data_IF_681586657061
#
_entry.id   IF_681586657061
#
_cell.length_a   1.000
_cell.length_b   1.000
_cell.length_c   1.000
_cell.angle_alpha   90.00
_cell.angle_beta   90.00
_cell.angle_gamma   90.00
#
_symmetry.space_group_name_H-M   'P 1'
#
loop_
_entity.id
_entity.type
_entity.pdbx_description
1 polymer ?
#
# COMPACT_ATOMS: atom_id res chain seq x y z
N UNK A 1 4.37 7.31 -3.12
CA UNK A 1 3.86 6.03 -2.57
C UNK A 1 2.76 5.94 -1.98
N UNK A 2 2.47 4.96 -2.44
CA UNK A 2 1.14 3.78 -1.30
C UNK A 2 1.16 3.23 -0.68
N UNK A 3 0.26 3.03 -0.19
CA UNK A 3 0.41 1.35 1.06
C UNK A 3 -0.03 0.66 0.32
N UNK A 4 0.36 -0.45 0.00
CA UNK A 4 0.38 -1.87 -0.35
C UNK A 4 0.35 -2.46 1.12
N UNK A 5 -0.87 -4.12 0.65
CA UNK A 5 -0.44 -5.43 0.74
C UNK A 5 1.07 -6.14 0.79
N UNK A 6 1.89 -6.80 1.38
CA UNK A 6 2.24 -7.81 1.48
C UNK A 6 1.79 -8.92 1.74
N UNK A 7 1.34 -9.69 0.55
CA UNK A 7 0.57 -11.06 0.84
C UNK A 7 1.91 -12.06 1.74
N UNK A 8 1.23 -12.93 2.65
CA UNK A 8 1.97 -14.09 2.99
C UNK A 8 2.64 -14.88 1.61
N UNK A 9 2.05 -15.74 0.56
CA UNK A 9 1.95 -16.00 -0.57
C UNK A 9 3.73 -15.44 -0.93
N UNK A 10 4.03 -14.06 -1.06
CA UNK A 10 5.27 -13.43 -1.02
C UNK A 10 6.17 -14.26 -0.67
N UNK A 11 5.86 -14.82 0.93
CA UNK A 11 7.47 -15.47 1.25
C UNK A 11 7.12 -16.83 1.13
N UNK A 12 6.22 -17.93 0.67
CA UNK A 12 5.61 -18.95 0.64
C UNK A 12 6.78 -19.49 -1.27
N UNK A 13 6.84 -18.40 -1.86
CA UNK A 13 7.16 -18.30 -3.36
C UNK A 13 8.24 -18.82 -3.63
N UNK A 14 8.40 -20.10 -3.84
CA UNK A 14 9.96 -20.61 -4.48
C UNK A 14 10.78 -19.60 -5.39
N UNK A 15 9.84 -19.06 -6.55
CA UNK A 15 10.79 -18.22 -7.39
C UNK A 15 11.33 -16.97 -6.51
N UNK A 16 10.86 -16.62 -5.43
CA UNK A 16 11.78 -15.43 -4.34
C UNK A 16 12.63 -15.96 -3.50
N UNK A 17 12.08 -17.35 -3.32
CA UNK A 17 12.99 -17.97 -2.83
C UNK A 17 14.30 -18.24 -3.13
N UNK A 18 14.87 -17.84 -4.60
CA UNK A 18 15.59 -18.02 -5.68
C UNK A 18 16.72 -17.33 -5.60
N UNK A 19 16.03 -16.11 -5.32
CA UNK A 19 16.21 -14.41 -5.48
C UNK A 19 17.31 -14.47 -4.18
N UNK A 20 18.31 -13.06 -4.52
CA UNK A 20 19.06 -12.97 -3.51
C UNK A 20 18.32 -11.96 -2.40
N UNK A 21 18.84 -11.92 -1.14
CA UNK A 21 18.14 -10.87 -0.09
C UNK A 21 17.79 -9.23 -0.74
N UNK A 22 18.81 -9.01 -1.39
CA UNK A 22 18.37 -7.30 -1.90
C UNK A 22 17.31 -7.54 -2.80
N UNK A 23 17.38 -8.56 -3.96
CA UNK A 23 16.32 -8.45 -4.34
C UNK A 23 14.95 -8.72 -3.72
N UNK A 24 15.07 -9.62 -2.99
CA UNK A 24 13.45 -9.37 -1.91
C UNK A 24 13.04 -8.08 -1.80
N UNK A 25 14.13 -7.80 -0.98
CA UNK A 25 13.41 -6.29 -0.22
C UNK A 25 13.84 -5.45 -1.16
N UNK A 26 14.20 -5.47 -2.30
CA UNK A 26 13.97 -3.97 -3.63
C UNK A 26 12.38 -4.21 -3.91
N UNK A 27 12.10 -6.11 -4.49
CA UNK A 27 10.91 -6.34 -4.76
C UNK A 27 9.52 -6.14 -4.07
N UNK A 28 9.94 -6.14 -2.62
CA UNK A 28 8.63 -5.39 -1.79
C UNK A 28 8.69 -4.14 -1.82
N UNK A 29 9.50 -3.43 -1.78
CA UNK A 29 9.87 -2.06 -2.26
C UNK A 29 9.07 -1.37 -3.49
N UNK A 30 8.90 -2.33 -4.86
CA UNK A 30 8.63 -2.02 -5.96
C UNK A 30 6.85 -1.42 -5.69
N UNK A 31 6.46 -2.86 -5.06
CA UNK A 31 5.14 -2.47 -5.03
C UNK A 31 4.43 -1.40 -4.49
N UNK A 32 5.04 -0.34 -3.62
CA UNK A 32 4.78 0.44 -3.32
C UNK A 32 5.06 1.74 -4.11
N UNK A 33 6.20 1.38 -4.61
CA UNK A 33 6.59 2.58 -5.79
C UNK A 33 6.19 2.89 -6.81
N UNK A 34 5.59 1.64 -7.67
CA UNK A 34 4.79 1.56 -8.59
C UNK A 34 3.46 2.01 -8.76
N UNK A 35 2.90 2.26 -10.12
CA UNK A 35 1.38 2.85 -9.83
C UNK A 35 0.38 1.70 -10.42
N UNK A 36 -0.67 2.20 -10.56
CA UNK A 36 -1.82 1.40 -10.31
C UNK A 36 -2.28 0.49 -11.35
N UNK A 37 -1.17 1.03 -12.19
CA UNK A 37 -0.94 -0.52 -13.62
C UNK A 37 0.41 -1.04 -13.21
N UNK A 38 0.65 -1.33 -11.97
CA UNK A 38 2.31 -1.73 -11.76
C UNK A 38 3.48 -1.29 -12.52
N UNK A 39 3.56 0.01 -13.09
CA UNK A 39 4.72 0.88 -13.72
C UNK A 39 5.18 1.71 -13.60
N UNK A 40 6.50 1.93 -13.15
CA UNK A 40 6.84 3.49 -12.77
C UNK A 40 8.44 3.17 -13.62
N UNK A 41 9.07 4.39 -13.36
CA UNK A 41 10.18 4.89 -13.78
C UNK A 41 11.56 3.72 -13.36
N UNK A 42 12.12 3.23 -14.16
CA UNK A 42 13.37 2.39 -14.03
C UNK A 42 14.48 3.04 -13.70
N UNK A 43 14.90 3.22 -12.59
CA UNK A 43 16.07 3.75 -12.31
C UNK A 43 16.32 3.71 -10.56
N UNK A 44 17.55 3.42 -10.33
CA UNK A 44 18.09 3.01 -8.80
C UNK A 44 18.20 4.40 -7.95
N UNK A 45 18.18 5.85 -8.94
CA UNK A 45 18.39 6.64 -7.90
C UNK A 45 17.17 7.06 -7.09
N UNK A 46 16.23 7.20 -8.58
CA UNK A 46 14.60 7.69 -7.76
C UNK A 46 13.90 6.22 -7.08
N UNK A 47 14.57 5.04 -6.72
CA UNK A 47 14.02 3.84 -5.99
C UNK A 47 14.86 3.99 -4.91
N UNK A 48 15.60 4.54 -4.77
CA UNK A 48 16.32 4.43 -3.41
C UNK A 48 15.87 6.24 -2.67
N UNK A 49 15.40 7.01 -3.29
CA UNK A 49 15.35 7.91 -2.66
C UNK A 49 13.73 7.77 -2.04
N UNK A 50 12.73 7.16 -2.60
CA UNK A 50 11.74 7.06 -2.14
C UNK A 50 11.80 5.64 -1.20
N UNK A 51 12.42 4.63 -1.48
CA UNK A 51 12.08 3.53 -0.88
C UNK A 51 13.28 3.30 0.32
N UNK A 52 14.47 3.99 0.08
CA UNK A 52 16.10 4.06 1.22
C UNK A 52 16.56 5.26 1.39
N UNK A 53 15.66 6.48 1.83
CA UNK A 53 16.28 7.41 2.04
C UNK A 53 17.53 8.07 2.45
N UNK A 54 17.55 7.03 3.51
CA UNK A 54 18.84 7.29 4.59
C UNK A 54 19.85 6.33 3.80
N UNK A 55 19.76 5.16 3.22
CA UNK A 55 20.83 4.37 2.52
C UNK A 55 21.89 5.26 1.77
N UNK A 56 23.49 5.39 1.49
CA UNK A 56 23.85 6.03 0.59
C UNK A 56 24.35 6.05 -0.79
N UNK A 57 25.28 6.24 -1.53
CA UNK A 57 25.22 6.38 -3.05
C UNK A 57 25.78 4.53 -3.28
N UNK A 58 26.45 3.93 -2.04
CA UNK A 58 26.96 2.56 -2.43
C UNK A 58 25.96 1.63 -2.11
N UNK A 59 24.12 1.47 -2.20
CA UNK A 59 22.69 1.04 -2.70
C UNK A 59 22.77 1.60 -3.86
N UNK A 60 23.14 1.95 -4.63
CA UNK A 60 22.66 2.08 -6.11
C UNK A 60 23.38 0.78 -6.92
N UNK A 61 24.49 0.22 -6.93
CA UNK A 61 24.62 -1.30 -7.46
C UNK A 61 23.90 -2.06 -6.85
N UNK A 62 23.73 -2.40 -5.54
CA UNK A 62 22.93 -3.32 -5.10
C UNK A 62 21.01 -3.51 -5.50
N UNK A 63 20.85 -1.86 -5.70
CA UNK A 63 19.35 -1.70 -6.26
C UNK A 63 19.11 -2.19 -8.11
N UNK A 64 20.33 -2.02 -8.13
CA UNK A 64 20.54 -2.09 -9.80
C UNK A 64 20.77 -3.76 -10.42
N UNK A 65 21.48 -4.18 -9.52
CA UNK A 65 21.73 -6.00 -9.61
C UNK A 65 20.75 -6.72 -9.30
N UNK A 66 19.84 -5.81 -7.83
CA UNK A 66 18.69 -6.37 -7.38
C UNK A 66 18.07 -6.60 -8.54
N UNK A 67 17.35 -5.40 -9.33
CA UNK A 67 16.52 -5.33 -10.97
C UNK A 67 17.20 -6.16 -11.42
N UNK A 68 18.32 -6.67 -12.43
CA UNK A 68 18.82 -6.94 -12.89
C UNK A 68 18.16 -8.70 -12.79
N UNK A 69 18.28 -9.30 -11.47
CA UNK A 69 18.07 -10.39 -11.16
C UNK A 69 16.43 -10.53 -10.92
N UNK A 70 15.90 -9.41 -10.53
CA UNK A 70 14.10 -9.77 -10.72
C UNK A 70 13.73 -9.95 -12.07
N UNK A 71 14.22 -9.00 -13.16
CA UNK A 71 14.08 -9.37 -14.41
C UNK A 71 14.28 -10.05 -15.04
N UNK A 72 15.84 -10.90 -14.55
CA UNK A 72 16.16 -12.49 -15.03
C UNK A 72 15.09 -13.52 -14.72
N UNK A 73 14.77 -13.23 -13.29
CA UNK A 73 14.04 -14.04 -12.97
C UNK A 73 12.29 -13.96 -13.51
N UNK A 74 11.63 -12.77 -14.44
CA UNK A 74 11.02 -12.49 -15.01
C UNK A 74 9.65 -12.21 -13.81
N UNK A 75 10.36 -11.41 -12.54
CA UNK A 75 9.13 -10.71 -11.49
C UNK A 75 8.76 -9.56 -11.85
N UNK A 76 9.37 -8.71 -12.59
CA UNK A 76 9.40 -7.33 -13.59
C UNK A 76 9.90 -7.53 -14.82
N UNK A 77 9.36 -6.41 -15.75
CA UNK A 77 9.94 -6.42 -17.07
C UNK A 77 10.57 -4.73 -17.47
N UNK A 78 11.72 -4.55 -17.66
CA UNK A 78 12.98 -3.44 -17.95
C UNK A 78 12.64 -2.73 -19.16
N UNK A 79 11.60 -1.68 -19.35
CA UNK A 79 11.77 -1.39 -20.91
C UNK A 79 11.41 0.08 -21.46
N UNK A 80 11.78 0.81 -22.86
CA UNK A 80 12.31 1.92 -23.02
C UNK A 80 10.74 2.41 -23.47
N UNK A 81 9.93 3.50 -23.32
CA UNK A 81 9.12 4.08 -23.98
C UNK A 81 8.96 5.82 -23.73
N UNK A 82 8.63 6.31 -25.20
CA UNK A 82 8.91 7.58 -24.80
C UNK A 82 10.08 8.33 -24.37
N UNK A 83 11.54 7.79 -24.54
CA UNK A 83 12.74 8.36 -24.29
C UNK A 83 12.67 7.78 -22.99
N UNK A 84 12.22 7.05 -22.28
CA UNK A 84 12.32 6.71 -20.94
C UNK A 84 12.71 5.23 -20.13
N UNK A 85 13.23 5.05 -19.56
CA UNK A 85 13.27 3.50 -18.96
C UNK A 85 12.33 3.24 -17.93
N UNK A 86 11.48 2.95 -18.30
CA UNK A 86 10.06 2.13 -17.43
C UNK A 86 10.50 0.56 -16.68
N UNK A 87 9.92 0.31 -15.49
CA UNK A 87 9.60 -1.15 -15.26
C UNK A 87 8.84 -1.60 -14.98
N UNK A 88 7.98 -2.51 -15.31
CA UNK A 88 6.76 -3.05 -15.50
C UNK A 88 6.55 -4.05 -14.47
N UNK A 89 5.43 -4.28 -13.42
CA UNK A 89 5.34 -5.59 -12.31
C UNK A 89 4.35 -6.00 -12.93
N UNK A 90 4.52 -7.77 -14.09
CA UNK A 90 3.35 -8.48 -14.71
C UNK A 90 1.96 -8.72 -13.43
N UNK A 91 2.24 -9.76 -12.64
CA UNK A 91 1.25 -10.01 -11.88
C UNK A 91 1.03 -9.11 -10.53
N UNK A 92 1.32 -7.45 -11.41
CA UNK A 92 0.65 -6.84 -9.81
C UNK A 92 -0.52 -6.64 -9.60
N UNK A 93 -1.81 -6.69 -10.95
CA UNK A 93 -2.93 -6.82 -10.54
C UNK A 93 -3.74 -8.12 -10.06
N UNK A 94 -2.77 -8.93 -10.22
CA UNK A 94 -2.94 -10.18 -9.24
C UNK A 94 -2.59 -10.59 -7.55
N UNK A 95 -2.16 -9.71 -7.35
CA UNK A 95 -1.45 -9.33 -5.98
C UNK A 95 -2.01 -8.32 -5.41
N UNK A 96 -2.52 -6.55 -6.20
CA UNK A 96 -2.68 -5.73 -5.55
C UNK A 96 -4.44 -5.77 -6.02
N UNK A 97 -5.01 -5.95 -5.42
CA UNK A 97 -6.53 -5.46 -5.49
C UNK A 97 -6.66 -3.65 -5.15
N UNK A 98 -6.82 -2.93 -5.77
CA UNK A 98 -7.05 -1.31 -5.90
C UNK A 98 -8.65 -1.31 -6.27
N UNK A 99 -8.76 -0.32 -4.92
CA UNK A 99 -10.03 0.75 -4.81
C UNK A 99 -9.74 2.03 -5.34
N UNK A 100 -10.36 2.90 -5.75
CA UNK A 100 -10.26 3.80 -6.23
C UNK A 100 -8.82 3.86 -6.82
N UNK A 101 -8.69 3.56 -8.38
CA UNK A 101 -7.32 4.12 -9.29
C UNK A 101 -7.36 5.22 -9.19
N UNK A 102 -5.94 5.71 -9.76
CA UNK A 102 -5.52 6.85 -10.12
C UNK A 102 -4.99 6.71 -11.12
N UNK A 103 -5.43 8.08 -11.89
CA UNK A 103 -4.80 8.34 -13.20
C UNK A 103 -3.08 7.57 -13.73
N UNK A 104 -2.95 6.67 -14.40
CA UNK A 104 -1.54 6.04 -14.56
C UNK A 104 -0.73 6.69 -15.83
N UNK A 105 -0.84 7.43 -16.17
CA UNK A 105 0.20 8.37 -17.50
C UNK A 105 1.18 7.31 -17.92
N UNK A 106 1.78 6.24 -17.63
CA UNK A 106 2.92 5.58 -17.71
C UNK A 106 2.15 3.79 -18.37
N UNK A 107 2.66 3.47 -19.52
CA UNK A 107 1.72 2.43 -20.02
C UNK A 107 2.46 1.19 -20.25
N UNK A 108 1.84 0.17 -19.66
CA UNK A 108 2.52 -1.33 -19.44
C UNK A 108 3.19 -1.72 -20.94
N UNK A 109 3.79 -2.61 -20.86
CA UNK A 109 3.92 -3.68 -22.17
C UNK A 109 3.00 -3.73 -22.93
N UNK A 110 2.30 -4.51 -22.26
CA UNK A 110 0.57 -4.78 -23.05
C UNK A 110 -0.17 -3.82 -23.56
N UNK A 111 0.16 -2.75 -23.11
CA UNK A 111 -0.90 -1.43 -23.40
C UNK A 111 -0.22 -0.92 -24.78
N UNK A 112 0.87 -1.12 -25.13
CA UNK A 112 1.56 -0.77 -25.73
C UNK A 112 1.70 -2.05 -27.24
N UNK A 113 1.08 -3.41 -27.00
CA UNK A 113 1.30 -4.21 -27.74
C UNK A 113 2.61 -4.98 -27.70
N UNK A 114 3.07 -4.97 -26.65
CA UNK A 114 4.93 -5.12 -26.69
C UNK A 114 4.56 -6.81 -26.12
N UNK A 115 4.58 -7.86 -26.52
CA UNK A 115 4.57 -8.99 -25.87
C UNK A 115 5.98 -9.34 -25.16
N UNK A 116 6.23 -9.57 -24.14
CA UNK A 116 7.05 -9.41 -22.96
C UNK A 116 7.59 -11.22 -23.29
N UNK A 117 8.85 -11.33 -23.37
CA UNK A 117 9.67 -12.46 -24.11
C UNK A 117 9.35 -13.38 -22.64
N UNK A 118 9.36 -13.32 -20.71
CA UNK A 118 9.31 -14.16 -20.32
C UNK A 118 8.35 -13.79 -19.02
N UNK A 119 7.63 -14.56 -18.53
CA UNK A 119 7.04 -14.43 -17.63
C UNK A 119 7.19 -15.62 -16.54
N UNK A 120 7.35 -15.27 -15.25
CA UNK A 120 7.27 -16.55 -13.83
C UNK A 120 5.79 -16.71 -14.14
N UNK A 121 5.31 -17.60 -15.33
CA UNK A 121 3.88 -18.01 -14.68
C UNK A 121 3.93 -19.33 -13.63
N UNK A 122 4.24 -18.94 -12.63
CA UNK A 122 3.62 -19.84 -11.87
C UNK A 122 2.09 -20.64 -11.79
N UNK A 123 2.07 -21.20 -12.45
CA UNK A 123 0.97 -21.89 -13.00
C UNK A 123 -0.34 -22.42 -11.79
N UNK A 124 -0.95 -21.37 -11.43
CA UNK A 124 -2.25 -22.09 -10.59
C UNK A 124 -2.69 -23.62 -11.55
N UNK A 125 -2.19 -24.34 -10.66
CA UNK A 125 -2.60 -25.72 -11.78
C UNK A 125 -3.71 -26.27 -10.48
N UNK A 126 -4.82 -26.56 -11.80
CA UNK A 126 -6.15 -27.08 -11.55
C UNK A 126 -5.96 -28.30 -10.86
N UNK A 127 -6.09 -28.51 -9.70
CA UNK A 127 -6.39 -30.08 -9.18
C UNK A 127 -7.14 -31.09 -9.54
N UNK A 128 -6.71 -32.02 -10.22
CA UNK A 128 -7.25 -33.31 -10.62
C UNK A 128 -6.17 -34.38 -10.79
N UNK A 129 -6.31 -34.86 -9.68
CA UNK A 129 -5.51 -36.53 -10.02
C UNK A 129 -4.76 -36.89 -8.99
N UNK A 130 -5.46 -37.54 -8.17
CA UNK A 130 -4.55 -38.40 -6.69
C UNK A 130 -3.92 -39.04 -7.80
N UNK A 131 -2.80 -39.04 -6.95
CA UNK A 131 -2.00 -40.47 -6.31
C UNK A 131 -0.39 -40.47 -4.95
N UNK A 132 -0.42 -40.44 -4.09
CA UNK A 132 0.71 -41.10 -3.22
C UNK A 132 2.16 -40.64 -3.53
N UNK A 133 2.72 -40.14 -2.19
CA UNK A 133 3.70 -40.54 -1.84
C UNK A 133 5.27 -40.93 -2.28
N UNK A 134 6.26 -40.18 -1.97
CA UNK A 134 7.16 -40.80 -1.43
C UNK A 134 8.25 -39.92 -1.16
N UNK A 135 8.67 -38.67 -0.40
CA UNK A 135 10.00 -38.26 -0.48
C UNK A 135 11.39 -39.48 -0.10
N UNK A 136 12.69 -38.97 0.06
CA UNK A 136 13.15 -37.88 -0.98
C UNK A 136 14.66 -39.04 -0.99
N UNK A 137 16.10 -37.73 -1.91
CA UNK A 137 17.27 -37.61 -1.39
C UNK A 137 18.15 -37.57 -2.47
N UNK A 138 19.29 -36.69 -2.55
CA UNK A 138 20.18 -36.34 -3.64
C UNK A 138 20.67 -35.77 -4.26
N UNK A 139 20.97 -33.94 -3.72
CA UNK A 139 21.67 -33.25 -4.65
C UNK A 139 23.35 -33.43 -4.70
N UNK A 140 24.12 -32.84 -4.86
CA UNK A 140 24.37 -32.37 -6.62
C UNK A 140 26.02 -32.61 -6.97
N UNK A 141 25.98 -33.06 -8.06
CA UNK A 141 27.74 -32.48 -8.35
C UNK A 141 27.63 -32.10 -9.75
N UNK A 142 28.89 -31.25 -9.96
CA UNK A 142 30.01 -31.01 -11.30
C UNK A 142 29.39 -30.22 -12.51
N UNK A 143 29.51 -29.30 -13.22
CA UNK A 143 30.91 -28.49 -13.53
C UNK A 143 31.19 -27.61 -14.63
N UNK A 144 32.03 -26.68 -14.65
CA UNK A 144 32.06 -25.76 -15.74
C UNK A 144 31.62 -24.66 -16.05
N UNK A 145 32.23 -23.27 -16.18
CA UNK A 145 33.31 -23.20 -16.98
C UNK A 145 32.74 -21.66 -17.94
N UNK A 146 33.61 -20.56 -17.35
CA UNK A 146 33.70 -19.98 -18.72
C UNK A 146 33.71 -18.60 -19.09
N UNK A 147 33.86 -17.78 -18.88
CA UNK A 147 34.91 -16.32 -18.99
C UNK A 147 33.85 -15.25 -19.84
N UNK A 148 33.83 -13.99 -19.64
CA UNK A 148 34.42 -12.87 -19.76
C UNK A 148 33.79 -12.16 -21.48
N UNK A 149 33.41 -11.14 -21.22
CA UNK A 149 33.66 -9.49 -21.61
C UNK A 149 34.27 -9.29 -23.04
N UNK A 150 33.38 -8.24 -23.70
CA UNK A 150 34.07 -6.90 -23.70
C UNK A 150 33.59 -5.67 -24.93
N UNK A 151 33.09 -4.52 -24.69
CA UNK A 151 33.38 -3.39 -25.33
C UNK A 151 31.95 -2.90 -26.11
N UNK A 152 31.68 -1.52 -26.61
CA UNK A 152 31.80 -0.34 -25.84
C UNK A 152 31.50 0.52 -27.21
N UNK A 153 30.61 2.00 -27.02
CA UNK A 153 30.96 2.83 -27.91
C UNK A 153 30.19 3.27 -28.87
N UNK A 154 30.11 4.17 -30.11
CA UNK A 154 29.43 5.59 -29.32
C UNK A 154 28.80 6.20 -30.77
N UNK A 155 28.08 7.46 -30.61
CA UNK A 155 27.59 8.75 -31.27
C UNK A 155 27.66 8.76 -32.55
N UNK A 156 26.47 9.80 -33.21
CA UNK A 156 26.45 11.18 -32.77
C UNK A 156 25.85 11.47 -34.46
N UNK A 157 25.25 12.67 -34.06
CA UNK A 157 24.69 14.12 -34.48
C UNK A 157 23.81 13.66 -36.29
N UNK A 158 22.97 14.71 -36.42
CA UNK A 158 22.69 16.36 -37.15
C UNK A 158 21.25 16.84 -36.97
N UNK A 159 21.03 17.17 -36.62
CA UNK A 159 20.09 19.15 -37.07
C UNK A 159 20.06 19.37 -38.44
N UNK A 160 19.02 20.38 -39.10
CA UNK A 160 18.29 21.49 -37.78
C UNK A 160 17.40 22.00 -38.58
N UNK A 161 16.43 23.42 -38.46
CA UNK A 161 15.65 24.28 -38.75
C UNK A 161 14.21 24.12 -38.93
N UNK A 162 13.28 24.70 -38.55
CA UNK A 162 12.98 26.48 -38.04
C UNK A 162 12.03 27.06 -37.47
N UNK A 163 11.98 28.04 -36.33
CA UNK A 163 10.84 28.84 -35.66
C UNK A 163 9.62 29.45 -36.67
N UNK A 164 8.71 30.43 -36.26
CA UNK A 164 8.63 31.02 -35.05
C UNK A 164 6.98 31.27 -34.76
N UNK A 165 6.97 31.97 -33.51
CA UNK A 165 6.03 32.45 -32.94
C UNK A 165 4.99 32.79 -31.87
N UNK A 166 5.11 33.70 -30.97
CA UNK A 166 4.31 34.59 -30.21
C UNK A 166 3.45 34.19 -29.29
N UNK A 167 3.49 34.34 -27.85
CA UNK A 167 2.52 35.20 -27.08
C UNK A 167 1.01 34.45 -26.69
N UNK A 168 1.19 35.10 -25.18
CA UNK A 168 0.50 35.70 -23.99
C UNK A 168 -0.95 35.15 -23.54
N UNK A 169 -1.14 35.67 -22.07
CA UNK A 169 -1.73 35.12 -20.64
C UNK A 169 -3.41 34.87 -21.10
N UNK A 170 -3.89 34.06 -20.43
CA UNK A 170 -4.79 34.76 -20.02
C UNK A 170 -5.96 33.27 -19.06
N UNK A 171 -6.23 33.54 -18.11
CA UNK A 171 -6.64 32.55 -17.39
C UNK A 171 -8.85 32.64 -18.02
N UNK A 172 -9.14 31.55 -17.88
CA UNK A 172 -10.32 31.33 -17.40
C UNK A 172 -11.11 30.06 -17.79
N UNK A 173 -12.22 29.62 -16.87
CA UNK A 173 -12.75 28.22 -16.86
C UNK A 173 -13.70 27.97 -18.25
N UNK A 174 -13.84 26.22 -17.96
CA UNK A 174 -15.27 25.60 -18.50
C UNK A 174 -15.42 25.59 -20.04
N UNK A 175 -15.33 24.37 -19.99
CA UNK A 175 -15.98 23.36 -21.16
C UNK A 175 -16.12 21.88 -20.49
N UNK A 176 -17.75 21.85 -20.72
CA UNK A 176 -17.53 20.30 -20.93
C UNK A 176 -17.44 19.19 -21.90
N UNK A 177 -17.70 18.36 -21.70
CA UNK A 177 -18.43 17.46 -22.74
C UNK A 177 -18.78 16.25 -22.12
N UNK A 178 -20.27 16.15 -23.08
CA UNK A 178 -20.70 14.94 -23.40
C UNK A 178 -21.28 13.29 -22.21
N UNK A 179 -22.41 14.11 -21.59
CA UNK A 179 -23.23 13.32 -20.24
C UNK A 179 -24.28 12.63 -21.29
N UNK A 180 -24.25 10.94 -22.26
CA UNK A 180 -25.38 10.29 -22.19
C UNK A 180 -26.68 10.35 -21.07
N UNK A 181 -27.56 10.23 -21.33
CA UNK A 181 -28.83 10.62 -20.23
C UNK A 181 -29.35 9.42 -19.91
N UNK A 182 -28.79 8.74 -19.40
CA UNK A 182 -29.45 7.40 -19.03
C UNK A 182 -29.31 6.51 -17.62
N UNK A 183 -28.83 7.41 -16.91
CA UNK A 183 -28.99 7.00 -15.58
C UNK A 183 -28.86 7.87 -14.33
N UNK A 184 -29.30 9.09 -15.05
CA UNK A 184 -29.56 10.08 -14.00
C UNK A 184 -31.30 10.55 -13.19
N UNK A 185 -32.12 9.69 -12.98
CA UNK A 185 -33.44 9.77 -12.76
C UNK A 185 -33.82 9.37 -11.73
N UNK A 186 -33.18 8.84 -11.07
CA UNK A 186 -33.87 7.80 -9.53
C UNK A 186 -33.09 7.86 -8.22
N UNK A 187 -32.19 9.06 -8.34
CA UNK A 187 -31.31 8.89 -6.84
C UNK A 187 -31.47 10.31 -6.21
N UNK A 188 -32.21 11.41 -6.95
CA UNK A 188 -32.59 12.70 -5.80
C UNK A 188 -33.79 13.12 -5.49
N UNK A 189 -34.55 12.02 -5.33
CA UNK A 189 -36.05 12.08 -4.69
C UNK A 189 -35.89 11.46 -3.13
N UNK A 190 -35.58 12.75 -2.22
CA UNK A 190 -35.68 12.36 -0.55
C UNK A 190 -37.01 12.12 -0.75
N UNK A 191 -37.07 10.44 -0.36
CA UNK A 191 -38.33 10.45 0.70
C UNK A 191 -39.34 10.85 1.44
N UNK A 192 -40.10 11.49 1.37
CA UNK A 192 -41.13 12.47 1.89
C UNK A 192 -42.13 11.39 3.24
N UNK A 193 -41.40 10.73 4.46
CA UNK A 193 -42.11 9.94 5.15
C UNK A 193 -42.51 10.99 5.94
N UNK A 194 -43.86 11.08 6.73
CA UNK A 194 -44.55 12.08 7.56
C UNK A 194 -44.09 11.40 9.47
N UNK A 195 -43.30 9.98 9.35
CA UNK A 195 -42.98 9.34 10.61
C UNK A 195 -41.60 9.94 10.91
N UNK A 196 -40.58 10.16 9.50
CA UNK A 196 -39.46 11.06 9.70
C UNK A 196 -39.53 12.02 10.47
N UNK A 197 -40.98 13.02 10.60
CA UNK A 197 -40.08 14.42 10.97
C UNK A 197 -40.89 14.22 12.76
N UNK A 198 -41.58 13.41 13.69
CA UNK A 198 -41.88 12.69 14.76
C UNK A 198 -40.68 12.61 15.37
N UNK A 199 -39.72 11.30 14.59
CA UNK A 199 -37.88 10.93 15.13
C UNK A 199 -37.32 12.12 15.02
N UNK A 200 -37.37 13.00 13.82
CA UNK A 200 -36.13 13.80 13.75
C UNK A 200 -36.43 15.21 15.18
N UNK A 201 -37.70 15.64 15.35
CA UNK A 201 -37.99 16.11 16.03
C UNK A 201 -37.30 15.88 17.69
N UNK A 202 -37.51 14.46 17.56
CA UNK A 202 -36.54 14.18 19.11
C UNK A 202 -35.49 13.74 19.02
N UNK A 203 -34.60 13.41 18.01
CA UNK A 203 -33.53 13.21 18.00
C UNK A 203 -32.13 14.04 18.25
N UNK A 204 -31.23 14.26 18.89
CA UNK A 204 -30.65 14.96 19.54
C UNK A 204 -29.87 15.96 18.30
N UNK A 205 -28.76 14.96 17.33
CA UNK A 205 -28.15 15.43 16.27
C UNK A 205 -28.99 16.00 15.13
N UNK A 206 -28.85 16.79 14.54
CA UNK A 206 -29.59 17.22 13.79
C UNK A 206 -28.79 17.25 12.23
N UNK A 207 -27.58 17.06 12.32
CA UNK A 207 -26.69 17.29 11.09
C UNK A 207 -27.15 16.13 10.20
N UNK A 208 -26.88 16.70 8.68
CA UNK A 208 -26.84 15.54 7.44
C UNK A 208 -28.68 15.18 7.49
N UNK A 209 -29.41 16.05 7.53
CA UNK A 209 -31.15 15.29 7.82
C UNK A 209 -31.26 14.43 6.10
N UNK A 210 -30.78 14.84 5.20
CA UNK A 210 -31.06 14.11 4.00
C UNK A 210 -30.31 12.85 3.89
N UNK A 211 -29.53 12.67 4.67
CA UNK A 211 -28.97 11.23 5.03
C UNK A 211 -29.90 10.43 5.97
N UNK A 212 -29.99 10.87 6.90
CA UNK A 212 -31.18 10.65 7.50
C UNK A 212 -32.66 10.07 7.08
N UNK A 213 -32.90 10.95 6.72
CA UNK A 213 -34.36 10.47 5.87
C UNK A 213 -33.59 9.21 5.04
N UNK A 214 -33.34 9.59 4.11
CA UNK A 214 -32.49 8.02 3.18
C UNK A 214 -32.52 6.74 4.27
N UNK A 215 -31.75 7.17 5.37
CA UNK A 215 -31.65 5.54 5.96
C UNK A 215 -32.78 5.36 6.56
N UNK A 216 -33.53 6.19 7.29
CA UNK A 216 -35.21 5.76 7.98
C UNK A 216 -35.82 5.52 6.64
N UNK A 217 -36.23 6.13 5.64
CA UNK A 217 -37.10 5.34 4.93
C UNK A 217 -36.82 3.95 4.68
N UNK A 218 -35.22 3.41 4.29
CA UNK A 218 -34.65 2.21 4.16
C UNK A 218 -35.38 1.14 5.47
N UNK A 219 -35.13 1.68 6.68
CA UNK A 219 -35.73 1.12 7.93
C UNK A 219 -36.85 1.14 8.02
N UNK A 220 -37.55 1.75 7.53
CA UNK A 220 -39.20 1.58 7.91
C UNK A 220 -39.86 0.88 6.89
N UNK A 221 -39.24 0.66 5.99
CA UNK A 221 -39.53 -0.11 4.62
C UNK A 221 -38.85 -1.63 4.12
N UNK A 222 -38.18 -1.92 5.88
CA UNK A 222 -37.18 -2.95 5.73
C UNK A 222 -38.19 -4.60 5.67
N UNK A 223 -37.79 -5.33 4.77
CA UNK A 223 -38.58 -6.24 4.84
C UNK A 223 -38.85 -7.74 5.74
N UNK A 224 -37.95 -7.36 6.54
CA UNK A 224 -37.25 -8.00 8.15
C UNK A 224 -37.57 -7.33 8.89
N UNK A 225 -37.59 -7.72 10.28
CA UNK A 225 -37.41 -6.95 11.24
C UNK A 225 -37.14 -5.45 11.50
N UNK A 226 -38.54 -5.14 10.74
CA UNK A 226 -38.77 -3.97 10.83
C UNK A 226 -39.16 -3.22 12.11
N UNK A 227 -38.69 -2.43 12.33
CA UNK A 227 -39.15 -1.74 13.93
C UNK A 227 -40.06 -0.74 13.68
N UNK A 228 -41.09 0.00 14.90
CA UNK A 228 -42.27 0.65 14.85
C UNK A 228 -41.47 1.56 15.20
N UNK A 229 -42.22 2.96 14.77
CA UNK A 229 -41.97 4.23 14.97
C UNK A 229 -41.91 4.47 16.46
N UNK A 230 -42.58 3.84 17.42
CA UNK A 230 -42.47 4.05 18.56
C UNK A 230 -40.93 3.52 18.95
N UNK A 231 -40.57 2.60 18.38
CA UNK A 231 -39.44 1.85 19.21
C UNK A 231 -38.12 3.09 18.63
N UNK A 232 -38.35 3.84 17.47
CA UNK A 232 -37.26 4.73 16.77
C UNK A 232 -37.10 6.28 17.58
N UNK A 233 -38.30 6.16 17.90
CA UNK A 233 -38.62 7.35 19.12
C UNK A 233 -38.04 7.22 20.23
N UNK A 234 -37.97 6.03 21.07
CA UNK A 234 -38.15 5.86 22.36
C UNK A 234 -36.24 5.56 22.44
N UNK A 235 -36.06 5.15 20.81
CA UNK A 235 -34.46 4.71 20.82
C UNK A 235 -33.39 6.64 20.70
N UNK A 236 -34.50 7.45 20.00
CA UNK A 236 -33.72 9.05 19.84
C UNK A 236 -33.92 9.46 21.20
N UNK A 237 -35.14 9.42 21.88
CA UNK A 237 -35.04 9.89 23.40
C UNK A 237 -34.01 9.38 24.13
N UNK A 238 -33.69 8.27 24.20
CA UNK A 238 -32.44 7.36 24.78
C UNK A 238 -31.43 8.18 24.67
N UNK A 239 -30.69 8.16 23.20
CA UNK A 239 -29.66 9.21 22.35
C UNK A 239 -29.46 10.46 22.80
N UNK A 240 -30.46 11.29 23.07
CA UNK A 240 -30.57 12.79 23.85
C UNK A 240 -30.01 12.55 25.43
N UNK A 241 -30.37 11.63 25.79
CA UNK A 241 -29.53 11.54 27.19
C UNK A 241 -27.91 11.29 26.80
N UNK A 242 -27.25 10.91 25.94
CA UNK A 242 -25.91 10.72 25.64
C UNK A 242 -25.05 12.01 25.80
N UNK A 243 -23.91 12.53 26.28
CA UNK A 243 -23.13 13.33 25.61
C UNK A 243 -22.53 13.84 24.40
N UNK A 244 -22.50 12.51 23.74
CA UNK A 244 -22.15 12.60 22.37
C UNK A 244 -22.75 12.51 21.56
N UNK A 245 -23.87 12.38 20.92
CA UNK A 245 -24.85 11.40 20.24
C UNK A 245 -24.27 10.96 19.07
N UNK A 246 -24.50 10.26 18.35
CA UNK A 246 -24.02 9.48 17.37
C UNK A 246 -25.13 10.53 16.48
N UNK A 247 -24.79 10.71 14.77
CA UNK A 247 -25.26 11.43 13.70
C UNK A 247 -26.54 10.13 13.55
N UNK A 248 -27.60 10.36 13.43
CA UNK A 248 -29.24 9.68 12.76
C UNK A 248 -28.62 9.08 12.15
N UNK A 249 -27.83 9.17 10.89
CA UNK A 249 -27.87 8.23 9.71
C UNK A 249 -27.15 7.00 10.45
N UNK A 250 -26.09 7.10 10.99
CA UNK A 250 -25.89 6.16 11.34
C UNK A 250 -25.71 5.22 12.47
N UNK A 251 -26.80 6.23 13.66
CA UNK A 251 -27.61 5.01 14.29
C UNK A 251 -28.91 4.77 13.75
N UNK A 252 -29.37 5.08 12.73
CA UNK A 252 -30.54 4.32 12.25
C UNK A 252 -29.99 3.34 11.50
N UNK A 253 -28.47 3.47 10.60
CA UNK A 253 -27.76 2.02 9.92
C UNK A 253 -27.68 1.21 10.59
N UNK A 254 -26.88 1.36 12.26
CA UNK A 254 -26.69 0.38 12.85
C UNK A 254 -27.51 0.13 13.83
N UNK A 255 -29.20 0.24 13.55
CA UNK A 255 -30.12 -0.54 14.45
C UNK A 255 -30.21 -0.19 15.91
N UNK A 256 -29.55 1.38 16.34
CA UNK A 256 -29.56 2.19 17.68
C UNK A 256 -30.81 1.68 18.29
N UNK A 257 -31.57 1.68 17.82
CA UNK A 257 -32.89 1.28 18.37
C UNK A 257 -33.30 0.07 19.09
N UNK A 258 -32.49 -0.77 19.44
CA UNK A 258 -32.33 -1.79 19.45
C UNK A 258 -31.26 -2.19 20.43
N UNK A 259 -30.05 -1.46 20.75
CA UNK A 259 -29.23 -1.06 21.29
C UNK A 259 -29.20 -0.32 22.83
N UNK A 260 -29.10 -0.54 24.13
CA UNK A 260 -28.85 0.71 24.98
C UNK A 260 -27.34 1.12 24.92
N UNK A 261 -27.36 2.43 24.84
CA UNK A 261 -26.17 3.75 24.38
C UNK A 261 -25.17 2.82 25.27
N UNK A 262 -24.06 2.48 23.78
CA UNK A 262 -22.62 2.34 24.74
C UNK A 262 -22.35 3.39 25.39
N UNK A 263 -21.74 3.02 26.90
CA UNK A 263 -20.84 4.37 27.83
C UNK A 263 -19.63 4.81 26.65
N UNK A 264 -19.75 6.16 27.12
CA UNK A 264 -18.94 6.79 25.82
C UNK A 264 -17.34 6.22 26.44
N UNK A 265 -16.93 5.60 25.23
CA UNK A 265 -15.35 5.92 24.88
C UNK A 265 -14.51 6.86 26.08
N UNK A 266 -14.02 6.00 27.23
CA UNK A 266 -13.01 7.44 28.10
C UNK A 266 -12.34 7.82 26.96
N UNK A 267 -11.86 9.21 26.51
CA UNK A 267 -10.89 9.48 26.10
C UNK A 267 -9.49 8.92 26.57
N UNK A 268 -9.43 7.93 25.94
CA UNK A 268 -7.41 7.47 26.35
C UNK A 268 -6.62 8.78 26.18
N UNK A 269 -6.79 9.34 27.56
CA UNK A 269 -6.12 10.44 27.92
C UNK A 269 -4.39 9.72 28.41
N UNK A 270 -4.22 9.31 26.91
CA UNK A 270 -2.61 9.27 26.55
C UNK A 270 -2.44 10.81 25.78
N UNK A 271 -1.99 11.91 26.15
CA UNK A 271 -1.50 12.69 25.66
C UNK A 271 -0.99 12.31 24.00
N UNK A 272 -1.48 12.85 23.21
CA UNK A 272 -1.25 12.76 21.92
C UNK A 272 0.57 12.91 21.60
N UNK A 273 1.32 12.36 21.68
CA UNK A 273 2.84 12.37 21.35
C UNK A 273 2.96 12.30 20.05
N UNK A 274 3.20 13.11 19.16
CA UNK A 274 3.33 12.85 17.65
C UNK A 274 4.27 11.98 17.15
N UNK A 275 3.78 11.26 16.28
CA UNK A 275 4.49 10.11 15.72
C UNK A 275 5.96 10.01 15.49
N UNK A 276 6.63 11.09 15.19
CA UNK A 276 7.99 11.59 15.31
C UNK A 276 8.96 11.28 16.60
N UNK A 277 8.13 12.73 18.00
CA UNK A 277 8.61 12.09 18.84
C UNK A 277 8.97 10.53 19.09
N UNK A 278 8.03 10.24 18.82
CA UNK A 278 8.18 8.78 19.62
C UNK A 278 9.19 7.80 19.25
N UNK A 279 9.46 8.20 17.82
CA UNK A 279 10.19 7.48 16.85
C UNK A 279 11.40 8.10 17.37
N UNK A 280 11.60 9.53 17.63
CA UNK A 280 13.11 9.86 17.84
C UNK A 280 13.68 9.61 19.34
N UNK A 281 12.50 9.38 20.61
CA UNK A 281 12.89 8.87 21.68
C UNK A 281 12.78 7.19 21.28
N UNK A 282 12.52 6.84 20.94
CA UNK A 282 12.73 4.96 20.50
C UNK A 282 14.29 4.74 19.67
N UNK A 283 14.48 5.42 18.92
CA UNK A 283 16.25 5.63 18.51
C UNK A 283 17.06 6.20 19.34
N UNK A 284 17.06 7.18 20.49
CA UNK A 284 17.77 7.47 21.06
C UNK A 284 17.33 6.41 22.64
N UNK A 285 16.96 5.72 22.92
CA UNK A 285 16.68 4.46 23.81
C UNK A 285 17.34 2.97 23.57
N UNK A 286 16.95 3.07 21.85
CA UNK A 286 17.82 2.33 21.39
C UNK A 286 19.53 2.32 21.30
N UNK A 287 19.98 3.72 20.40
CA UNK A 287 21.16 4.31 20.62
C UNK A 287 21.66 3.98 21.96
N UNK A 288 20.96 4.29 23.50
CA UNK A 288 21.51 3.92 24.78
C UNK A 288 22.05 2.76 25.15
N UNK A 289 21.00 1.90 24.63
CA UNK A 289 21.40 0.24 25.04
C UNK A 289 22.63 -0.27 24.09
N UNK A 290 22.54 0.04 23.01
CA UNK A 290 24.03 -0.24 22.16
C UNK A 290 25.51 0.69 22.73
N UNK A 291 24.95 1.68 23.54
CA UNK A 291 26.25 2.33 24.34
C UNK A 291 26.67 1.35 25.35
N UNK A 292 25.38 1.13 25.92
CA UNK A 292 25.71 -0.07 27.63
C UNK A 292 26.63 -1.30 27.00
N UNK A 293 25.74 -1.82 26.10
CA UNK A 293 26.35 -3.39 25.80
C UNK A 293 28.06 -2.87 24.89
N UNK A 294 28.75 -2.04 24.49
CA UNK A 294 29.46 -1.73 24.17
C UNK A 294 30.65 -1.39 25.10
N UNK A 295 29.92 -0.87 26.70
CA UNK A 295 30.73 -0.65 27.60
C UNK A 295 30.59 -1.63 28.42
N UNK A 296 29.74 -2.88 28.04
CA UNK A 296 29.99 -3.95 28.93
C UNK A 296 31.07 -4.58 28.57
N UNK A 297 31.16 -4.61 27.15
CA UNK A 297 31.69 -5.90 26.16
C UNK A 297 33.12 -5.28 26.41
N UNK A 298 33.61 -3.39 26.60
CA UNK A 298 34.65 -3.33 26.96
C UNK A 298 35.20 -3.58 27.94
N UNK A 299 34.45 -3.73 29.50
CA UNK A 299 34.46 -3.97 30.49
C UNK A 299 34.97 -5.55 30.45
N UNK A 300 33.78 -5.97 29.78
CA UNK A 300 34.41 -8.11 29.91
C UNK A 300 35.69 -8.20 29.40
N UNK A 301 36.23 -7.31 28.59
CA UNK A 301 37.31 -7.34 28.06
C UNK A 301 39.00 -7.24 28.87
N UNK A 302 38.52 -5.42 29.43
CA UNK A 302 39.35 -5.56 30.34
C UNK A 302 39.26 -6.38 31.82
N UNK A 303 38.66 -6.99 31.94
CA UNK A 303 38.71 -8.05 32.87
C UNK A 303 39.46 -9.35 32.75
N UNK A 304 39.31 -9.84 31.44
CA UNK A 304 40.20 -10.72 30.54
C UNK A 304 41.73 -10.81 30.96
N UNK A 305 42.00 -9.21 30.48
CA UNK A 305 43.24 -8.82 30.39
C UNK A 305 43.96 -8.62 31.98
N UNK A 306 43.24 -8.01 32.65
CA UNK A 306 43.40 -7.99 34.37
C UNK A 306 44.08 -9.40 34.99
N UNK A 307 43.50 -10.30 34.77
CA UNK A 307 42.75 -11.34 35.19
C UNK A 307 44.39 -12.61 35.13
N UNK A 308 45.12 -12.04 33.89
CA UNK A 308 46.54 -12.73 33.58
C UNK A 308 47.64 -11.93 33.96
N UNK A 309 47.91 -11.15 35.13
CA UNK A 309 48.76 -10.28 35.41
C UNK A 309 49.29 -11.01 36.90
N UNK A 310 48.26 -11.25 37.33
CA UNK A 310 48.84 -11.61 38.87
C UNK A 310 49.11 -13.56 39.01
N UNK A 311 49.31 -14.02 37.89
CA UNK A 311 49.53 -15.52 38.19
C UNK A 311 51.58 -15.70 38.07
N UNK A 312 52.24 -14.95 38.03
CA UNK A 312 53.34 -14.96 38.52
C UNK A 312 54.37 -14.60 39.15
N UNK A 313 54.11 -14.17 40.24
CA UNK A 313 54.79 -13.35 41.39
C UNK A 313 53.62 -14.19 42.46
N UNK A 314 53.85 -15.69 42.47
CA UNK A 314 53.96 -16.39 43.95
C UNK A 314 54.86 -17.77 43.96
#
# INVERSE_FOLDING_TARGET
MRIRTIRPEFYESESMGNVSWDARFVFECLWSYVQDNGVNRDNARLIRGACMPYDGNEALPRIEAALDELERVGCIVRYEYAGKRLLWIPTFREYQKISNPSACPLKSPPELGIEPSRFCEERADTVSSSQTLTDPDTNPYSENGGISTTVSSSQTLTDPDTNPSSSSKGSSSDSGSGNNPSYARARDVIPRDPDFEKFWAVYPNHDYEDAARREFHKVIHRTEDRPSIAALIAGAQLAAQLDNPPQARWWLHDGGWKNKPKPARKPTGGGYVPKAQRAQAEWDEDRRIREQLVQQEQQQLQNQIGGGFDALTG
#
